data_IF_031397126671
#
_entry.id   IF_031397126671
#
_cell.length_a   1.000
_cell.length_b   1.000
_cell.length_c   1.000
_cell.angle_alpha   90.00
_cell.angle_beta   90.00
_cell.angle_gamma   90.00
#
_symmetry.space_group_name_H-M   'P 1'
#
loop_
_entity.id
_entity.type
_entity.pdbx_description
1 polymer ?
#
# COMPACT_ATOMS: atom_id res chain seq x y z
N UNK A 1 13.33 -0.80 15.56
CA UNK A 1 13.34 -0.65 14.13
C UNK A 1 12.65 -2.11 13.40
N UNK A 2 11.84 -2.04 12.21
CA UNK A 2 11.24 -2.54 11.82
C UNK A 2 11.94 -3.70 10.86
N UNK A 3 10.96 -4.68 11.12
CA UNK A 3 12.07 -6.07 10.13
C UNK A 3 11.55 -5.66 8.92
N UNK A 4 12.47 -6.81 8.34
CA UNK A 4 12.06 -6.66 6.74
C UNK A 4 10.98 -7.04 5.98
N UNK A 5 10.35 -8.62 7.00
CA UNK A 5 9.12 -9.13 6.69
C UNK A 5 7.96 -7.87 6.76
N UNK A 6 7.71 -7.04 7.81
CA UNK A 6 6.80 -6.10 7.93
C UNK A 6 7.26 -4.61 7.11
N UNK A 7 8.16 -4.55 6.59
CA UNK A 7 8.09 -3.84 5.58
C UNK A 7 8.27 -4.45 4.04
N UNK A 8 8.06 -5.74 3.85
CA UNK A 8 7.36 -5.63 2.56
C UNK A 8 5.86 -5.75 2.47
N UNK A 9 5.59 -6.68 3.51
CA UNK A 9 3.67 -6.81 3.94
C UNK A 9 3.16 -4.99 3.69
N UNK A 10 3.81 -4.28 4.40
CA UNK A 10 3.25 -2.76 4.43
C UNK A 10 3.31 -1.69 3.00
N UNK A 11 4.30 -2.26 2.18
CA UNK A 11 4.93 -2.07 1.05
C UNK A 11 3.76 -2.46 0.08
N UNK A 12 2.98 -4.23 0.24
CA UNK A 12 2.45 -4.69 -0.61
C UNK A 12 1.16 -4.01 -0.73
N UNK A 13 0.83 -3.59 0.75
CA UNK A 13 -0.41 -3.47 0.94
C UNK A 13 -0.83 -1.85 0.33
N UNK A 14 0.33 -0.82 0.57
CA UNK A 14 0.44 0.28 -0.09
C UNK A 14 0.22 0.23 -1.76
N UNK A 15 0.88 -0.76 -1.87
CA UNK A 15 0.50 -0.77 -3.66
C UNK A 15 -0.75 -1.70 -3.85
N UNK A 16 -1.69 -2.05 -3.35
CA UNK A 16 -2.66 -2.51 -2.72
C UNK A 16 -2.41 -3.98 -3.77
N UNK A 17 -1.78 -5.07 -3.66
CA UNK A 17 -1.27 -5.95 -3.31
C UNK A 17 -1.62 -7.22 -3.07
N UNK A 18 -2.71 -8.33 -3.07
CA UNK A 18 -2.98 -9.31 -2.13
C UNK A 18 -1.70 -10.62 -2.37
N UNK A 19 -1.87 -11.00 -0.92
CA UNK A 19 -0.81 -11.97 -0.76
C UNK A 19 -0.43 -13.25 -1.63
N UNK A 20 -2.17 -13.32 -2.20
CA UNK A 20 -2.37 -13.95 -3.45
C UNK A 20 -1.59 -13.69 -4.71
N UNK A 21 -1.77 -12.73 -5.15
CA UNK A 21 -0.83 -11.94 -5.96
C UNK A 21 0.39 -12.15 -5.85
N UNK A 22 0.95 -12.06 -5.10
CA UNK A 22 2.48 -12.06 -4.65
C UNK A 22 3.00 -12.90 -4.79
N UNK A 23 2.17 -14.16 -4.09
CA UNK A 23 2.44 -15.67 -4.47
C UNK A 23 2.34 -16.40 -5.38
N UNK A 24 1.10 -15.87 -6.48
CA UNK A 24 1.52 -16.23 -8.11
C UNK A 24 2.43 -16.36 -8.75
N UNK A 25 2.62 -14.45 -8.66
CA UNK A 25 3.81 -13.82 -8.95
C UNK A 25 5.14 -14.42 -9.00
N UNK A 26 5.28 -14.88 -7.66
CA UNK A 26 6.68 -15.53 -7.02
C UNK A 26 6.77 -17.03 -7.45
N UNK A 27 5.51 -17.82 -8.06
CA UNK A 27 5.63 -19.44 -8.64
C UNK A 27 5.42 -19.87 -7.26
N UNK A 28 4.87 -19.75 -5.88
CA UNK A 28 4.44 -20.02 -4.64
C UNK A 28 3.36 -20.20 -4.17
N UNK A 29 3.27 -20.76 -2.97
CA UNK A 29 1.77 -21.27 -2.21
C UNK A 29 1.48 -19.57 -2.09
N UNK A 30 0.06 -19.37 -1.84
CA UNK A 30 -0.22 -18.46 -0.65
C UNK A 30 0.63 -18.51 0.64
N UNK A 31 0.00 -19.46 1.29
CA UNK A 31 0.77 -20.48 2.70
C UNK A 31 2.34 -20.17 2.70
N UNK A 32 2.96 -20.62 1.91
CA UNK A 32 4.43 -20.36 1.59
C UNK A 32 4.79 -18.77 1.66
N UNK A 33 3.52 -18.09 0.65
CA UNK A 33 4.51 -16.08 0.85
C UNK A 33 4.00 -15.59 2.48
N UNK A 34 2.49 -16.05 2.98
CA UNK A 34 2.26 -15.45 4.11
C UNK A 34 3.23 -16.17 5.47
N UNK A 35 3.96 -17.15 5.65
CA UNK A 35 4.93 -17.38 6.01
C UNK A 35 6.42 -16.88 6.13
N UNK A 36 6.35 -15.78 4.69
CA UNK A 36 7.60 -14.92 4.33
C UNK A 36 7.16 -13.64 5.24
N UNK A 37 5.65 -13.13 5.07
CA UNK A 37 5.47 -11.98 5.93
C UNK A 37 5.50 -11.98 7.21
N UNK A 38 5.42 -13.19 8.10
CA UNK A 38 4.85 -13.41 9.49
C UNK A 38 6.37 -13.87 10.10
N UNK A 39 7.30 -13.73 9.16
CA UNK A 39 8.71 -14.21 9.78
C UNK A 39 9.27 -15.40 10.03
N UNK A 40 8.01 -16.07 9.34
CA UNK A 40 8.01 -17.61 9.84
C UNK A 40 9.45 -18.59 9.05
N UNK A 41 9.23 -17.92 7.91
CA UNK A 41 10.69 -17.98 6.92
C UNK A 41 11.62 -17.18 6.50
N UNK A 42 12.57 -17.43 6.78
CA UNK A 42 13.59 -16.45 6.76
C UNK A 42 13.56 -15.75 5.02
N UNK A 43 14.00 -14.66 4.46
CA UNK A 43 13.90 -13.94 3.33
C UNK A 43 15.57 -14.29 3.15
N UNK A 44 15.54 -14.89 1.86
CA UNK A 44 17.25 -14.25 1.05
C UNK A 44 17.30 -13.25 0.19
N UNK A 45 18.30 -12.98 0.34
CA UNK A 45 18.40 -12.07 -0.43
C UNK A 45 18.02 -11.88 -2.07
N UNK A 46 18.01 -13.18 -2.35
CA UNK A 46 17.29 -13.30 -3.53
C UNK A 46 16.19 -13.53 -3.78
N UNK A 47 15.25 -14.08 -2.70
CA UNK A 47 13.74 -13.88 -2.71
C UNK A 47 13.42 -12.66 -2.79
N UNK A 48 14.34 -11.49 -1.77
CA UNK A 48 14.03 -10.30 -1.59
C UNK A 48 14.12 -9.35 -3.01
N UNK A 49 15.15 -9.55 -3.83
CA UNK A 49 15.23 -9.33 -5.58
C UNK A 49 14.01 -9.72 -6.18
N UNK A 50 13.10 -11.20 -6.06
CA UNK A 50 12.44 -11.23 -6.90
C UNK A 50 10.57 -10.63 -5.97
N UNK A 51 10.94 -10.59 -4.78
CA UNK A 51 10.02 -9.45 -4.45
C UNK A 51 10.16 -8.10 -4.72
N UNK A 52 11.35 -7.41 -4.44
CA UNK A 52 11.01 -6.16 -5.34
C UNK A 52 11.18 -5.85 -6.83
N UNK A 53 11.13 -6.86 -7.45
CA UNK A 53 10.69 -6.26 -9.26
C UNK A 53 9.43 -6.94 -9.13
N UNK A 54 8.36 -7.39 -8.40
CA UNK A 54 7.23 -7.87 -8.47
C UNK A 54 6.49 -6.51 -8.32
N UNK A 55 6.79 -5.90 -7.19
CA UNK A 55 6.46 -4.79 -6.39
C UNK A 55 7.32 -3.45 -6.97
N UNK A 56 7.63 -3.80 -8.42
CA UNK A 56 8.68 -2.53 -8.67
C UNK A 56 9.37 -1.16 -8.08
N UNK A 57 9.94 -1.81 -7.37
CA UNK A 57 10.91 -1.39 -6.45
C UNK A 57 12.32 -1.80 -6.11
N UNK A 58 13.32 -0.97 -6.31
CA UNK A 58 14.40 -1.74 -5.77
C UNK A 58 14.61 -2.20 -4.56
N UNK A 59 15.38 -3.12 -4.57
CA UNK A 59 15.75 -3.92 -2.86
C UNK A 59 16.45 -2.72 -1.69
N UNK A 60 16.95 -1.76 -2.00
CA UNK A 60 17.30 -0.70 -0.95
C UNK A 60 16.13 0.10 -0.49
N UNK A 61 15.17 -0.06 -1.65
CA UNK A 61 13.99 0.89 -1.17
C UNK A 61 13.01 0.21 -0.49
N UNK A 62 13.11 -0.92 -0.35
CA UNK A 62 12.57 -1.94 0.69
C UNK A 62 13.12 -1.88 2.03
N UNK A 63 14.45 -2.17 2.09
CA UNK A 63 15.34 -1.82 2.98
C UNK A 63 15.39 -0.44 4.13
N UNK A 64 14.84 0.25 3.34
CA UNK A 64 15.16 1.69 3.97
C UNK A 64 13.62 2.34 3.83
N UNK A 65 13.38 1.29 3.61
CA UNK A 65 11.37 1.70 3.86
C UNK A 65 11.05 2.25 5.32
N UNK A 66 10.48 2.80 5.54
CA UNK A 66 9.78 3.64 7.17
C UNK A 66 8.38 3.69 7.26
N UNK A 67 7.58 2.62 7.47
CA UNK A 67 6.32 2.98 7.72
C UNK A 67 6.06 4.69 8.31
N UNK A 68 6.37 4.52 9.19
CA UNK A 68 6.25 5.80 10.01
C UNK A 68 6.84 7.16 9.92
N UNK A 69 7.74 7.05 8.96
CA UNK A 69 8.64 8.20 8.53
C UNK A 69 7.58 8.46 6.89
N UNK A 70 7.52 7.41 6.34
CA UNK A 70 6.48 7.88 5.31
C UNK A 70 5.27 8.12 5.81
N UNK A 71 4.51 7.92 6.52
CA UNK A 71 3.21 8.51 6.41
C UNK A 71 3.54 9.81 7.46
N UNK A 72 4.50 10.22 8.49
CA UNK A 72 5.05 11.65 8.88
C UNK A 72 5.13 12.51 7.44
N UNK A 73 5.92 11.74 6.65
CA UNK A 73 6.00 12.98 5.47
C UNK A 73 4.74 13.32 4.73
N UNK A 74 4.13 12.38 4.46
CA UNK A 74 2.76 12.60 3.82
C UNK A 74 1.90 13.67 4.26
N UNK A 75 2.07 13.25 5.54
CA UNK A 75 1.18 14.28 6.42
C UNK A 75 1.50 15.46 6.09
N UNK A 76 2.91 15.70 6.63
CA UNK A 76 3.34 17.27 6.42
C UNK A 76 3.75 17.66 5.25
N UNK A 77 3.32 17.12 4.03
CA UNK A 77 3.54 17.12 2.29
C UNK A 77 2.92 19.06 2.67
N UNK A 78 1.99 19.21 3.59
CA UNK A 78 1.68 20.85 3.18
C UNK A 78 2.47 22.22 3.72
N UNK A 79 3.65 21.39 4.50
CA UNK A 79 3.99 22.39 5.46
C UNK A 79 5.14 22.42 5.26
N UNK A 80 6.16 21.45 5.09
CA UNK A 80 7.55 21.35 4.62
C UNK A 80 8.41 20.34 4.09
N UNK A 81 8.13 20.13 3.58
CA UNK A 81 8.94 19.09 2.02
C UNK A 81 10.54 19.12 2.38
N UNK A 82 10.95 18.81 2.85
CA UNK A 82 12.92 18.58 3.38
C UNK A 82 13.04 17.61 2.04
N UNK A 83 12.44 16.91 1.08
CA UNK A 83 13.02 16.22 0.22
C UNK A 83 13.35 14.87 1.28
N UNK A 84 12.86 14.45 2.27
CA UNK A 84 12.56 13.30 3.35
C UNK A 84 12.70 12.40 2.67
N UNK A 85 11.52 12.36 1.61
CA UNK A 85 11.00 11.53 1.16
C UNK A 85 11.29 10.94 -0.63
N UNK A 86 12.75 10.33 -0.72
CA UNK A 86 13.66 10.36 -1.60
C UNK A 86 13.36 8.90 -2.28
N UNK A 87 12.22 7.95 -1.99
CA UNK A 87 11.95 6.72 -2.29
C UNK A 87 12.12 6.56 -3.63
N UNK A 88 12.27 5.64 -4.30
CA UNK A 88 12.62 5.47 -5.81
C UNK A 88 10.91 5.21 -5.86
N UNK A 89 10.02 4.51 -4.94
CA UNK A 89 8.58 4.08 -4.91
C UNK A 89 7.76 5.25 -4.56
N UNK A 90 7.82 6.32 -4.16
CA UNK A 90 7.41 7.31 -3.04
C UNK A 90 5.89 8.14 -3.84
N UNK A 91 6.69 8.22 -5.16
CA UNK A 91 5.49 8.74 -6.26
C UNK A 91 4.49 7.72 -6.22
N UNK A 92 4.47 6.49 -6.48
CA UNK A 92 3.74 5.56 -6.70
C UNK A 92 2.67 5.13 -6.00
N UNK A 93 3.66 5.21 -5.06
CA UNK A 93 2.67 5.02 -3.79
C UNK A 93 1.70 5.99 -3.15
N UNK A 94 2.43 7.37 -3.34
CA UNK A 94 1.58 8.57 -2.89
C UNK A 94 0.19 8.84 -4.41
N UNK A 95 0.53 8.54 -5.64
CA UNK A 95 -0.53 8.02 -6.36
C UNK A 95 -1.56 7.45 -5.97
N UNK A 96 -1.23 6.02 -5.46
CA UNK A 96 -2.61 5.19 -4.97
C UNK A 96 -2.74 5.49 -4.36
N UNK A 97 -2.56 6.44 -3.22
CA UNK A 97 -3.30 7.05 -2.10
C UNK A 97 -4.20 8.05 -2.55
N UNK A 98 -3.74 9.01 -3.57
CA UNK A 98 -4.39 10.23 -4.25
C UNK A 98 -5.71 9.24 -5.22
N UNK A 99 -5.18 7.88 -5.28
CA UNK A 99 -6.47 7.32 -6.76
C UNK A 99 -7.25 6.80 -5.54
N UNK A 100 -7.25 6.14 -4.30
CA UNK A 100 -8.07 5.94 -3.33
C UNK A 100 -9.10 6.87 -2.91
N UNK A 101 -8.32 7.97 -2.24
CA UNK A 101 -9.43 9.13 -1.96
C UNK A 101 -10.28 9.49 -2.99
N UNK A 102 -9.95 9.97 -4.05
CA UNK A 102 -11.06 10.37 -5.47
C UNK A 102 -11.66 9.02 -5.39
N UNK A 103 -11.43 7.87 -5.37
CA UNK A 103 -12.30 6.77 -5.32
C UNK A 103 -13.41 6.78 -4.15
N UNK A 104 -12.86 7.14 -3.15
CA UNK A 104 -14.13 7.15 -1.77
C UNK A 104 -14.87 8.23 -2.39
N UNK A 105 -14.30 9.21 -2.54
CA UNK A 105 -15.11 10.56 -2.74
C UNK A 105 -15.94 10.18 -3.83
N UNK A 106 -15.89 9.85 -4.77
CA UNK A 106 -17.06 9.69 -5.82
C UNK A 106 -18.29 8.58 -4.95
N UNK A 107 -17.79 7.62 -4.48
CA UNK A 107 -18.39 6.54 -3.91
C UNK A 107 -19.40 7.59 -2.89
N UNK A 108 -18.89 8.57 -1.97
CA UNK A 108 -19.83 8.86 -1.35
C UNK A 108 -20.62 9.95 -1.97
N UNK A 109 -20.34 10.26 -2.61
CA UNK A 109 -21.18 11.36 -3.49
C UNK A 109 -22.70 10.58 -4.55
N UNK A 110 -22.27 9.14 -5.27
CA UNK A 110 -23.01 8.22 -5.39
C UNK A 110 -23.76 8.03 -4.54
N UNK A 111 -23.48 7.38 -2.88
CA UNK A 111 -24.28 7.18 -1.86
C UNK A 111 -25.05 8.56 -1.40
N UNK A 112 -24.75 9.45 -1.38
CA UNK A 112 -25.37 10.58 -1.03
C UNK A 112 -26.76 10.89 -1.83
N UNK A 113 -26.50 10.93 -3.52
CA UNK A 113 -27.64 10.93 -4.50
C UNK A 113 -28.77 9.88 -4.31
N UNK A 114 -28.26 8.97 -3.73
CA UNK A 114 -28.55 7.58 -3.67
C UNK A 114 -30.07 7.82 -2.57
N UNK A 115 -29.57 8.24 -1.44
CA UNK A 115 -30.16 8.89 -0.22
C UNK A 115 -31.28 9.65 -0.07
N UNK A 116 -30.74 11.21 -1.56
CA UNK A 116 -31.60 12.13 -1.45
C UNK A 116 -32.63 11.49 -2.53
N UNK A 117 -32.48 10.60 -3.24
CA UNK A 117 -33.41 9.73 -4.54
C UNK A 117 -34.55 9.08 -3.27
N UNK A 118 -34.18 8.62 -2.25
CA UNK A 118 -35.13 7.67 -1.09
C UNK A 118 -36.34 9.04 -0.14
N UNK A 119 -35.44 10.33 -0.14
CA UNK A 119 -36.20 10.97 0.59
C UNK A 119 -36.86 11.93 -0.01
N UNK A 120 -36.68 11.66 -1.52
CA UNK A 120 -37.44 12.64 -1.68
C UNK A 120 -38.69 11.80 -2.42
N UNK A 121 -38.24 10.35 -2.44
CA UNK A 121 -39.75 9.21 -2.68
C UNK A 121 -40.20 9.01 -1.57
N UNK A 122 -39.39 8.91 -0.91
CA UNK A 122 -40.40 8.61 0.73
C UNK A 122 -40.53 8.86 1.74
N UNK A 123 -40.29 10.57 1.80
CA UNK A 123 -39.64 11.40 2.47
C UNK A 123 -38.94 11.05 4.16
N UNK A 124 -39.04 12.00 5.05
CA UNK A 124 -37.88 11.84 5.87
C UNK A 124 -38.84 11.27 6.88
N UNK A 125 -38.45 9.92 7.55
CA UNK A 125 -38.78 9.51 8.44
C UNK A 125 -39.00 10.10 10.16
#
# INVERSE_FOLDING_TARGET
MEKIENKIRNIRELKNFTQEFMADKLGISQAAYSKIENGATKVSYEKLQDIAKIMGVKVEDIQSFETERYFNSFNNLKGNNNGIVNIAFDQDIKKLYEDKIVLLEKLLAKTEQELNKYVDKFGYI
#
